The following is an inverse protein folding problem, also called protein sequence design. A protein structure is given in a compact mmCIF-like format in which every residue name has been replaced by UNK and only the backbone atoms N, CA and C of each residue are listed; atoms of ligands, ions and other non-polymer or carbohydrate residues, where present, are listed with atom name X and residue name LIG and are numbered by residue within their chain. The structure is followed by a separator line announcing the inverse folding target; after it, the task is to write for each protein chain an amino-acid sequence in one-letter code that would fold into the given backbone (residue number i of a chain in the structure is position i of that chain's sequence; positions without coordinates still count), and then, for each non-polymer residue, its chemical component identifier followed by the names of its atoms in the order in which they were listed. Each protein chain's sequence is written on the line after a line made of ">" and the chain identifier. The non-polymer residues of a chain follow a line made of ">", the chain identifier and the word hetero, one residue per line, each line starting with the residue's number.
data_IF_946367435960
#
_entry.id   IF_946367435960
#
_cell.length_a   1.000
_cell.length_b   1.000
_cell.length_c   1.000
_cell.angle_alpha   90.00
_cell.angle_beta   90.00
_cell.angle_gamma   90.00
#
_symmetry.space_group_name_H-M   'P 1'
#
loop_
_entity.id
_entity.type
_entity.pdbx_description
1 polymer ?
#
# COMPACT_ATOMS: atom_id res chain seq x y z
N UNK A 1 -22.65 39.83 -16.43
CA UNK A 1 -22.00 38.26 -17.17
C UNK A 1 -20.45 37.95 -17.39
N UNK A 2 -19.62 39.19 -17.23
CA UNK A 2 -18.32 38.75 -17.56
C UNK A 2 -17.50 39.51 -16.46
N UNK A 3 -17.09 38.48 -15.49
CA UNK A 3 -16.28 38.11 -14.41
C UNK A 3 -15.03 37.44 -15.30
N UNK A 4 -13.74 37.82 -15.18
CA UNK A 4 -12.53 36.73 -15.99
C UNK A 4 -12.47 35.48 -14.86
N UNK A 5 -12.74 35.34 -13.94
CA UNK A 5 -13.26 34.41 -13.01
C UNK A 5 -13.97 33.32 -13.46
N UNK A 6 -14.95 33.51 -14.09
CA UNK A 6 -15.75 32.56 -14.91
C UNK A 6 -15.29 31.80 -15.98
N UNK A 7 -14.49 32.23 -16.74
CA UNK A 7 -14.01 31.96 -17.88
C UNK A 7 -12.88 30.81 -17.38
N UNK A 8 -12.36 31.25 -16.43
CA UNK A 8 -11.21 30.48 -15.93
C UNK A 8 -11.79 29.12 -15.19
N UNK A 9 -13.02 29.44 -14.29
CA UNK A 9 -13.71 28.17 -14.13
C UNK A 9 -14.04 26.73 -15.02
N UNK A 10 -14.68 28.16 -16.01
CA UNK A 10 -15.18 27.21 -17.01
C UNK A 10 -13.93 26.27 -17.75
N UNK A 11 -12.78 26.52 -18.01
CA UNK A 11 -11.73 26.01 -18.95
C UNK A 11 -10.88 24.96 -18.01
N UNK A 12 -11.07 25.27 -16.65
CA UNK A 12 -11.22 24.11 -16.21
C UNK A 12 -11.82 22.76 -15.61
N UNK A 13 -13.05 23.23 -15.94
CA UNK A 13 -13.84 22.18 -15.92
C UNK A 13 -14.14 21.32 -16.95
N UNK A 14 -13.63 22.09 -17.86
CA UNK A 14 -13.81 21.00 -19.59
C UNK A 14 -12.45 20.59 -19.76
N UNK A 15 -10.88 20.88 -18.90
CA UNK A 15 -9.94 20.08 -19.12
C UNK A 15 -10.77 18.81 -18.01
N UNK A 16 -10.77 19.14 -16.57
CA UNK A 16 -11.13 17.87 -15.66
C UNK A 16 -12.05 17.11 -16.13
N UNK A 17 -12.94 16.89 -17.24
CA UNK A 17 -14.31 17.00 -17.73
C UNK A 17 -15.29 16.66 -16.51
N UNK A 18 -15.44 17.72 -16.08
CA UNK A 18 -16.25 18.11 -14.48
C UNK A 18 -17.66 19.00 -14.36
N UNK A 19 -18.56 18.89 -14.40
CA UNK A 19 -19.44 20.39 -14.51
C UNK A 19 -19.25 21.38 -13.42
N UNK A 20 -19.54 22.26 -13.35
CA UNK A 20 -19.54 23.42 -12.74
C UNK A 20 -19.76 23.16 -11.48
N UNK A 21 -20.88 22.41 -10.96
CA UNK A 21 -21.52 22.11 -9.79
C UNK A 21 -20.49 21.04 -9.24
N UNK A 22 -20.09 20.59 -9.99
CA UNK A 22 -18.71 19.48 -9.08
C UNK A 22 -17.41 19.63 -8.71
N UNK A 23 -17.17 20.88 -9.56
CA UNK A 23 -15.38 21.32 -8.91
C UNK A 23 -15.39 22.12 -7.74
N UNK A 24 -16.43 21.78 -7.07
CA UNK A 24 -16.23 22.35 -5.49
C UNK A 24 -15.75 21.20 -4.57
N UNK A 25 -16.54 19.85 -4.65
CA UNK A 25 -16.64 18.66 -4.11
C UNK A 25 -15.57 18.15 -4.98
N UNK A 26 -15.41 17.82 -5.97
CA UNK A 26 -13.97 17.71 -6.39
C UNK A 26 -12.63 17.77 -5.96
N UNK A 27 -12.65 19.07 -5.57
CA UNK A 27 -11.52 19.78 -4.89
C UNK A 27 -11.61 19.35 -3.70
N UNK A 28 -12.19 19.71 -2.63
CA UNK A 28 -12.65 18.80 -1.59
C UNK A 28 -12.46 17.22 -1.08
N UNK A 29 -12.86 16.57 -2.63
CA UNK A 29 -12.13 14.98 -2.39
C UNK A 29 -10.79 14.88 -2.61
N UNK A 30 -10.18 15.55 -3.79
CA UNK A 30 -8.82 15.97 -3.83
C UNK A 30 -8.18 16.14 -2.81
N UNK A 31 -8.40 17.10 -1.90
CA UNK A 31 -7.53 17.64 -1.13
C UNK A 31 -7.64 16.74 0.43
N UNK A 32 -9.19 16.00 0.23
CA UNK A 32 -9.14 15.09 1.58
C UNK A 32 -8.04 13.78 1.07
N UNK A 33 -8.03 13.42 -0.40
CA UNK A 33 -7.30 12.40 -0.51
C UNK A 33 -5.34 12.58 -0.72
N UNK A 34 -5.19 13.63 -0.88
CA UNK A 34 -3.98 14.57 -0.58
C UNK A 34 -3.84 14.51 0.58
N UNK A 35 -4.43 15.02 1.29
CA UNK A 35 -3.64 14.99 3.77
C UNK A 35 -3.89 13.55 3.95
N UNK A 36 -5.09 13.08 3.47
CA UNK A 36 -4.98 11.34 3.84
C UNK A 36 -3.33 10.52 3.95
N UNK A 37 -3.28 10.35 2.65
CA UNK A 37 -2.08 9.81 1.78
C UNK A 37 -0.82 10.34 2.16
N UNK A 38 -0.41 11.87 2.60
CA UNK A 38 0.29 12.92 3.07
C UNK A 38 0.36 12.62 4.77
N UNK A 39 -0.35 12.33 5.47
CA UNK A 39 -0.42 11.95 6.80
C UNK A 39 0.23 10.75 6.81
N UNK A 40 -0.59 9.87 6.37
CA UNK A 40 -0.34 8.46 6.24
C UNK A 40 1.64 8.46 5.47
N UNK A 41 1.79 8.84 4.86
CA UNK A 41 3.08 8.52 4.36
C UNK A 41 3.94 9.29 4.74
N UNK A 42 4.06 10.38 5.69
CA UNK A 42 4.84 10.97 6.60
C UNK A 42 4.92 10.07 7.55
N UNK A 43 4.53 8.77 8.06
CA UNK A 43 4.31 8.02 9.26
C UNK A 43 5.38 6.83 8.78
N UNK A 44 5.18 6.43 7.26
CA UNK A 44 5.62 5.17 6.92
C UNK A 44 7.03 4.96 7.38
N UNK A 45 8.03 5.78 7.21
CA UNK A 45 9.47 6.01 7.45
C UNK A 45 9.76 5.97 9.07
N UNK A 46 9.24 6.74 9.73
CA UNK A 46 8.83 6.43 11.05
C UNK A 46 8.24 4.60 11.45
N UNK A 47 7.27 4.36 11.03
CA UNK A 47 7.34 2.71 11.13
C UNK A 47 8.57 1.84 10.65
N UNK A 48 9.69 2.10 10.38
CA UNK A 48 10.46 1.13 9.06
C UNK A 48 11.81 1.80 10.40
N UNK A 49 12.14 3.00 10.97
CA UNK A 49 12.75 3.07 12.19
C UNK A 49 12.49 2.52 13.49
N UNK A 50 10.99 2.38 13.12
CA UNK A 50 10.36 1.58 14.78
C UNK A 50 10.41 0.41 14.60
N UNK A 51 10.62 -0.10 13.76
CA UNK A 51 11.60 -1.85 13.14
C UNK A 51 12.50 -1.74 13.64
N UNK A 52 13.52 -0.96 13.65
CA UNK A 52 14.70 -0.98 14.95
C UNK A 52 14.84 -0.44 15.93
N UNK A 53 13.81 0.46 16.45
CA UNK A 53 14.01 0.75 17.77
C UNK A 53 13.16 -0.27 18.51
N UNK A 54 12.54 -1.27 18.11
CA UNK A 54 11.92 -2.32 18.81
C UNK A 54 12.45 -3.27 18.81
N UNK A 55 13.64 -3.66 18.06
CA UNK A 55 14.81 -4.08 18.49
C UNK A 55 14.69 -5.30 16.98
N UNK A 56 15.98 -5.96 15.96
CA UNK A 56 15.50 -6.25 15.22
C UNK A 56 15.44 -8.18 15.56
N UNK A 57 16.09 -8.33 16.47
CA UNK A 57 15.19 -9.73 17.18
C UNK A 57 14.15 -9.93 17.23
N UNK A 58 13.68 -9.07 17.41
CA UNK A 58 11.21 -9.06 17.32
C UNK A 58 10.97 -8.87 16.17
N UNK A 59 11.68 -8.72 15.18
CA UNK A 59 10.94 -8.29 13.45
C UNK A 59 9.84 -9.16 13.15
N UNK A 60 10.53 -10.60 12.97
CA UNK A 60 9.60 -11.96 13.11
C UNK A 60 8.15 -11.69 13.93
N UNK A 61 8.40 -12.13 15.19
CA UNK A 61 6.98 -10.91 15.87
C UNK A 61 6.05 -10.12 15.61
N UNK A 62 6.84 -8.91 15.37
CA UNK A 62 6.11 -7.96 15.07
C UNK A 62 5.42 -7.90 13.36
N UNK A 63 5.56 -9.04 12.47
CA UNK A 63 5.52 -8.95 11.39
C UNK A 63 4.75 -9.98 11.72
N UNK A 64 4.50 -11.49 12.85
CA UNK A 64 3.47 -12.54 12.79
C UNK A 64 1.97 -11.49 13.48
N UNK A 65 2.43 -10.87 14.65
CA UNK A 65 1.92 -9.68 14.99
C UNK A 65 0.62 -8.68 14.03
N UNK A 66 1.10 -8.48 13.21
CA UNK A 66 0.90 -7.61 12.05
C UNK A 66 -0.10 -8.46 10.89
N UNK A 67 0.25 -9.58 11.02
CA UNK A 67 -0.38 -10.67 10.40
C UNK A 67 -1.82 -11.06 10.78
N UNK A 68 -1.55 -11.82 11.85
CA UNK A 68 -2.62 -11.99 13.35
C UNK A 68 -3.89 -10.94 13.16
N UNK A 69 -3.17 -9.35 13.43
CA UNK A 69 -3.92 -8.47 13.36
C UNK A 69 -4.78 -8.05 12.53
N UNK A 70 -4.08 -8.46 11.53
CA UNK A 70 -5.02 -8.33 10.05
C UNK A 70 -6.03 -8.87 9.75
N UNK A 71 -5.67 -10.44 10.03
CA UNK A 71 -6.70 -11.16 10.10
C UNK A 71 -7.91 -11.37 10.59
N UNK A 72 -7.85 -10.71 12.16
CA UNK A 72 -8.87 -10.26 12.69
C UNK A 72 -9.57 -9.50 12.43
N UNK A 73 -8.96 -8.08 12.02
CA UNK A 73 -9.37 -7.02 11.94
C UNK A 73 -10.21 -6.88 10.98
N UNK A 74 -10.01 -7.36 9.16
CA UNK A 74 -10.50 -7.53 8.12
C UNK A 74 -11.81 -7.83 8.49
N UNK A 75 -12.52 -8.89 8.86
CA UNK A 75 -14.25 -9.10 9.34
C UNK A 75 -14.49 -8.37 9.69
N UNK A 76 -13.70 -7.82 10.96
CA UNK A 76 -14.43 -6.82 11.80
C UNK A 76 -14.74 -5.34 11.38
N UNK A 77 -13.90 -5.41 9.89
CA UNK A 77 -13.91 -3.55 9.04
C UNK A 77 -15.17 -4.12 8.41
N UNK A 78 -15.13 -5.04 7.71
CA UNK A 78 -16.38 -5.97 6.71
C UNK A 78 -17.38 -5.44 7.81
N UNK A 79 -17.51 -6.41 9.13
CA UNK A 79 -18.91 -6.42 9.50
C UNK A 79 -19.62 -4.77 10.09
N UNK A 80 -18.24 -3.68 10.89
CA UNK A 80 -18.58 -2.17 10.72
C UNK A 80 -19.10 -1.48 9.90
N UNK A 81 -18.69 -2.35 8.14
CA UNK A 81 -18.90 -1.16 6.76
C UNK A 81 -20.35 -1.39 6.91
N UNK A 82 -21.02 -2.77 7.39
CA UNK A 82 -21.97 -3.22 6.89
C UNK A 82 -23.42 -2.52 7.82
N UNK A 83 -23.14 -2.04 9.34
CA UNK A 83 -23.68 -1.75 10.49
C UNK A 83 -23.64 -0.16 10.59
N UNK A 84 -22.79 0.38 10.24
CA UNK A 84 -22.34 1.95 10.34
C UNK A 84 -22.45 2.92 9.03
N UNK A 85 -23.59 3.72 9.64
CA UNK A 85 -23.17 5.55 8.21
C UNK A 85 -21.85 5.51 8.09
N UNK A 86 -21.58 5.27 6.93
CA UNK A 86 -19.86 5.86 6.44
C UNK A 86 -19.62 6.77 6.78
N UNK A 87 -20.21 8.07 7.18
CA UNK A 87 -19.81 9.19 7.63
C UNK A 87 -19.31 9.35 8.98
N UNK A 88 -20.23 8.69 9.64
CA UNK A 88 -20.29 7.95 11.33
C UNK A 88 -18.74 7.34 11.40
N UNK A 89 -18.73 6.42 11.14
CA UNK A 89 -17.40 5.33 10.71
C UNK A 89 -16.09 6.01 10.72
N UNK A 90 -16.36 6.82 9.38
CA UNK A 90 -15.20 7.78 9.03
C UNK A 90 -14.79 8.47 10.20
N UNK A 91 -15.36 9.40 11.25
CA UNK A 91 -15.41 9.93 11.73
C UNK A 91 -14.61 9.61 13.12
N UNK A 92 -15.35 8.38 13.46
CA UNK A 92 -14.84 7.70 14.30
C UNK A 92 -13.46 6.97 13.88
N UNK A 93 -13.26 6.66 12.81
CA UNK A 93 -11.72 6.28 12.78
C UNK A 93 -10.81 6.89 12.64
N UNK A 94 -11.35 8.00 12.02
CA UNK A 94 -10.19 8.92 12.29
C UNK A 94 -9.57 9.70 13.39
N UNK A 95 -11.29 10.04 13.83
CA UNK A 95 -10.81 10.46 15.53
C UNK A 95 -9.92 10.01 16.69
N UNK A 96 -10.02 8.26 16.16
CA UNK A 96 -9.46 6.75 17.20
C UNK A 96 -7.97 7.43 16.65
N UNK A 97 -7.81 7.19 15.34
CA UNK A 97 -6.46 7.03 14.78
C UNK A 97 -5.86 8.69 15.06
N UNK A 98 -6.31 9.51 15.11
CA UNK A 98 -5.56 11.11 16.03
C UNK A 98 -5.28 11.01 17.28
N UNK A 99 -6.70 10.54 18.80
CA UNK A 99 -5.84 10.26 19.97
C UNK A 99 -4.55 9.28 19.37
N UNK A 100 -4.97 7.91 18.70
CA UNK A 100 -3.60 7.18 18.73
C UNK A 100 -2.38 7.81 18.65
N UNK A 101 -2.08 8.55 17.43
CA UNK A 101 -1.11 9.45 17.47
C UNK A 101 -0.45 10.51 18.56
N UNK A 102 -1.57 10.91 19.03
CA UNK A 102 -1.07 11.89 20.24
C UNK A 102 -0.75 11.35 21.30
N UNK A 103 -1.18 10.08 21.77
CA UNK A 103 -0.91 8.94 22.50
C UNK A 103 0.89 8.70 22.35
N UNK A 104 1.07 7.79 20.85
CA UNK A 104 1.97 8.09 20.66
C UNK A 104 3.08 8.92 20.85
N UNK A 105 3.03 10.19 20.51
CA UNK A 105 3.76 11.22 20.79
C UNK A 105 3.84 11.53 21.70
N UNK A 106 2.99 11.22 22.95
CA UNK A 106 3.15 11.50 24.58
C UNK A 106 4.13 10.17 24.97
N UNK A 107 3.97 9.27 24.41
CA UNK A 107 4.98 8.33 24.86
C UNK A 107 6.43 7.70 24.50
N UNK A 108 6.47 8.34 23.15
CA UNK A 108 7.62 8.75 22.61
C UNK A 108 8.64 9.87 23.17
N UNK A 109 7.82 10.83 23.63
CA UNK A 109 8.69 11.69 23.95
C UNK A 109 8.75 11.94 25.57
N UNK A 110 8.33 11.18 26.35
CA UNK A 110 8.33 10.50 27.59
C UNK A 110 10.11 9.45 27.71
N UNK A 111 10.10 8.86 26.62
CA UNK A 111 10.63 7.64 26.17
C UNK A 111 10.39 6.88 27.47
N UNK A 112 8.83 6.50 27.62
CA UNK A 112 8.72 5.30 28.55
C UNK A 112 8.31 4.48 27.90
N UNK A 113 9.45 3.08 28.00
CA UNK A 113 9.17 1.61 27.59
C UNK A 113 9.58 1.95 25.72
N UNK A 114 10.54 2.36 25.26
CA UNK A 114 10.44 2.85 24.20
C UNK A 114 10.50 1.53 22.82
N UNK A 115 11.35 0.57 23.45
CA UNK A 115 11.04 -0.93 22.55
C UNK A 115 9.67 -1.00 22.54
N UNK A 116 8.67 -1.00 23.29
CA UNK A 116 7.55 -1.32 23.59
C UNK A 116 6.51 -0.64 22.47
N UNK A 117 6.65 0.62 23.08
CA UNK A 117 6.23 1.48 22.00
C UNK A 117 6.17 1.41 20.46
N UNK A 118 7.68 1.04 20.35
CA UNK A 118 7.81 1.01 18.48
C UNK A 118 7.13 0.00 18.24
N UNK A 119 7.15 -1.39 18.85
CA UNK A 119 6.93 -2.58 18.43
C UNK A 119 5.15 -2.19 18.26
N UNK A 120 4.58 -2.16 19.36
CA UNK A 120 3.22 -1.12 19.20
C UNK A 120 2.57 -0.52 18.11
N UNK A 121 3.75 0.22 17.49
CA UNK A 121 3.28 1.24 16.22
C UNK A 121 3.74 1.03 15.11
N UNK A 122 4.82 -0.18 15.20
CA UNK A 122 4.67 -0.53 13.64
C UNK A 122 3.74 -1.79 13.45
N UNK A 123 3.10 -2.49 14.78
CA UNK A 123 2.01 -3.33 14.05
C UNK A 123 0.87 -2.24 13.99
N UNK A 124 0.23 -1.53 14.54
CA UNK A 124 -0.65 -0.82 14.32
C UNK A 124 -0.77 0.26 13.04
N UNK A 125 0.57 0.96 12.83
CA UNK A 125 0.45 1.46 11.63
C UNK A 125 0.21 0.67 10.10
N UNK A 126 1.15 -0.82 10.31
CA UNK A 126 0.93 -1.38 9.72
C UNK A 126 -0.62 -2.06 9.17
N UNK A 127 -1.24 -1.95 10.66
CA UNK A 127 -2.67 -2.49 10.76
C UNK A 127 -3.43 -0.86 9.57
N UNK A 128 -3.64 -0.10 10.25
CA UNK A 128 -4.09 1.18 9.63
C UNK A 128 -4.13 1.44 8.40
N UNK A 129 -3.19 0.97 7.93
CA UNK A 129 -2.93 1.42 6.45
C UNK A 129 -4.01 0.74 5.61
N UNK A 130 -4.36 -0.21 5.32
CA UNK A 130 -5.46 -0.74 4.84
C UNK A 130 -6.92 -0.42 4.75
N UNK A 131 -6.96 0.17 5.91
CA UNK A 131 -8.49 0.70 6.51
C UNK A 131 -8.33 1.88 5.67
N UNK A 132 -7.78 3.11 6.14
CA UNK A 132 -7.49 4.03 5.60
C UNK A 132 -7.95 4.36 4.59
N UNK A 133 -7.47 3.75 3.32
CA UNK A 133 -7.75 3.74 1.71
C UNK A 133 -8.95 3.17 1.59
N UNK A 134 -9.07 1.94 2.35
CA UNK A 134 -10.88 1.36 1.93
C UNK A 134 -11.85 2.28 2.16
N UNK A 135 -11.74 2.95 3.89
CA UNK A 135 -12.91 3.69 4.08
C UNK A 135 -13.11 5.28 2.82
N UNK A 136 -11.88 5.64 2.56
CA UNK A 136 -11.97 6.39 1.84
C UNK A 136 -12.74 6.28 0.82
N UNK A 137 -12.44 5.63 -0.18
CA UNK A 137 -13.13 4.60 -1.41
C UNK A 137 -14.20 4.16 -1.22
N UNK A 138 -14.77 4.00 0.11
CA UNK A 138 -15.91 3.48 0.00
C UNK A 138 -17.59 4.72 0.32
N UNK A 139 -16.84 5.45 0.65
CA UNK A 139 -17.48 6.90 0.93
C UNK A 139 -17.29 8.15 -0.26
N UNK A 140 -16.37 7.88 -1.53
CA UNK A 140 -16.34 8.56 -2.63
C UNK A 140 -17.56 7.85 -3.26
N UNK A 141 -17.54 6.12 -3.23
CA UNK A 141 -18.29 5.46 -3.64
C UNK A 141 -19.97 5.79 -3.49
N UNK A 142 -20.00 6.43 -2.38
CA UNK A 142 -21.29 6.79 -1.96
C UNK A 142 -21.89 8.33 -2.39
N UNK A 143 -20.75 8.55 -2.68
CA UNK A 143 -20.74 10.22 -2.44
C UNK A 143 -21.69 10.89 -3.90
N UNK A 144 -20.15 10.10 -4.56
CA UNK A 144 -20.44 10.26 -6.78
C UNK A 144 -21.32 8.99 -7.48
N UNK A 145 -22.03 9.67 -8.42
CA UNK A 145 -22.68 8.67 -9.20
C UNK A 145 -21.55 7.90 -9.84
N UNK A 146 -22.18 6.97 -10.59
CA UNK A 146 -21.54 6.10 -11.35
C UNK A 146 -20.80 6.64 -12.72
N UNK A 147 -21.25 7.72 -12.83
CA UNK A 147 -21.21 8.36 -14.45
C UNK A 147 -19.98 9.48 -13.87
N UNK A 148 -20.45 10.00 -12.75
CA UNK A 148 -19.21 11.16 -12.04
C UNK A 148 -17.83 10.17 -11.90
N UNK A 149 -18.23 9.13 -11.40
CA UNK A 149 -16.93 8.29 -10.89
C UNK A 149 -16.07 8.14 -12.29
N UNK A 150 -16.64 7.40 -13.20
CA UNK A 150 -15.71 7.35 -14.67
C UNK A 150 -14.67 8.73 -14.85
N UNK A 151 -15.24 9.96 -14.87
CA UNK A 151 -14.84 11.20 -15.45
C UNK A 151 -13.67 11.81 -14.03
N UNK A 152 -14.34 11.40 -12.63
CA UNK A 152 -13.75 12.58 -11.97
C UNK A 152 -12.59 11.88 -10.57
N UNK A 153 -12.87 10.00 -10.66
CA UNK A 153 -11.73 9.74 -9.51
C UNK A 153 -10.56 9.34 -10.14
N UNK A 154 -10.04 9.81 -11.69
CA UNK A 154 -8.93 9.93 -11.75
C UNK A 154 -8.22 11.04 -10.72
N UNK A 155 -9.01 12.21 -11.23
CA UNK A 155 -8.70 13.60 -10.32
C UNK A 155 -8.48 13.58 -8.92
N UNK A 156 -9.15 12.84 -8.33
CA UNK A 156 -9.24 12.34 -7.22
C UNK A 156 -8.12 11.39 -6.70
N UNK A 157 -7.96 10.42 -7.48
CA UNK A 157 -6.70 9.24 -6.84
C UNK A 157 -5.42 10.62 -7.03
N UNK A 158 -5.55 11.22 -8.23
CA UNK A 158 -4.06 11.97 -8.56
C UNK A 158 -3.44 12.74 -7.26
N UNK A 159 -4.49 12.96 -6.95
CA UNK A 159 -4.59 14.22 -5.09
C UNK A 159 -4.16 13.09 -4.37
N UNK A 160 -4.35 11.68 -3.72
CA UNK A 160 -3.61 10.77 -3.10
C UNK A 160 -2.19 10.61 -3.44
N UNK A 161 -2.25 10.54 -4.93
CA UNK A 161 -0.59 10.08 -5.37
C UNK A 161 0.37 11.08 -5.36
N UNK A 162 -0.37 12.31 -5.12
CA UNK A 162 0.38 13.68 -5.18
C UNK A 162 0.49 13.77 -3.29
N UNK A 163 -0.13 13.42 -2.79
CA UNK A 163 0.48 13.37 -1.23
C UNK A 163 1.11 12.08 -0.94
N UNK A 164 0.86 11.35 -1.47
CA UNK A 164 2.15 10.08 -1.23
C UNK A 164 3.76 10.39 -1.77
N UNK A 165 4.06 11.12 -2.87
CA UNK A 165 4.84 12.43 -2.93
C UNK A 165 5.61 13.26 -2.32
N UNK A 166 4.27 14.14 -1.44
CA UNK A 166 4.65 15.32 -0.30
C UNK A 166 4.78 14.57 1.11
N UNK A 167 4.27 13.91 1.15
CA UNK A 167 4.58 13.22 2.82
C UNK A 167 5.99 12.81 3.29
N UNK A 168 6.84 12.45 2.16
CA UNK A 168 8.47 11.66 2.50
C UNK A 168 8.85 12.98 2.67
N UNK A 169 8.43 14.08 1.15
CA UNK A 169 9.77 15.46 1.35
C UNK A 169 9.12 16.16 2.98
N UNK A 170 8.10 16.06 3.52
CA UNK A 170 7.74 16.42 4.79
C UNK A 170 8.78 15.94 6.01
N UNK A 171 8.38 14.71 5.77
CA UNK A 171 9.14 13.81 6.75
C UNK A 171 10.14 14.00 7.22
N UNK A 172 11.59 14.14 5.95
CA UNK A 172 12.75 14.49 5.33
C UNK A 172 13.11 16.26 6.12
N UNK A 173 12.04 17.16 5.34
CA UNK A 173 12.36 18.14 6.10
C UNK A 173 11.70 18.74 7.43
N UNK A 174 11.16 18.08 8.23
CA UNK A 174 10.67 18.16 9.61
C UNK A 174 12.08 17.45 10.56
N UNK A 175 12.68 16.30 10.25
CA UNK A 175 13.17 15.88 10.52
C UNK A 175 14.71 15.99 10.52
N UNK A 176 14.90 17.10 10.13
CA UNK A 176 16.21 18.23 10.58
C UNK A 176 16.12 18.99 11.33
N UNK A 177 15.22 19.71 12.10
CA UNK A 177 14.88 20.53 12.98
C UNK A 177 13.87 19.76 13.59
N UNK A 178 13.17 18.71 13.79
CA UNK A 178 12.32 18.51 15.00
C UNK A 178 12.73 16.47 14.99
N UNK A 179 12.86 16.36 16.29
CA UNK A 179 12.61 15.41 16.63
C UNK A 179 11.39 14.14 15.90
N UNK A 180 11.95 12.57 15.99
CA UNK A 180 10.79 11.81 15.00
C UNK A 180 9.26 12.04 16.21
N UNK A 181 9.24 12.38 17.49
CA UNK A 181 8.05 12.18 17.76
C UNK A 181 7.03 13.15 17.25
N UNK A 182 7.41 14.28 17.06
CA UNK A 182 6.40 15.41 16.37
C UNK A 182 6.30 15.08 14.95
N UNK A 183 6.60 14.16 13.88
CA UNK A 183 6.16 13.64 12.87
C UNK A 183 4.32 13.41 13.18
N UNK A 184 4.01 12.73 14.34
CA UNK A 184 3.04 12.19 14.72
C UNK A 184 1.79 13.09 14.89
N UNK A 185 2.24 14.99 15.33
CA UNK A 185 1.07 15.53 15.30
C UNK A 185 1.44 16.41 14.21
N UNK A 186 2.29 15.99 13.27
CA UNK A 186 1.85 16.49 11.34
C UNK A 186 1.14 15.41 11.06
N UNK A 187 0.92 14.38 10.92
CA UNK A 187 0.18 13.91 10.58
C UNK A 187 -1.19 13.77 11.25
N UNK A 188 -1.09 13.81 12.84
CA UNK A 188 -2.31 14.31 13.08
C UNK A 188 -3.13 15.41 12.19
N UNK A 189 -2.25 16.43 12.30
CA UNK A 189 -2.93 17.99 11.80
C UNK A 189 -3.50 17.22 10.21
N UNK A 190 -2.67 16.59 9.75
CA UNK A 190 -3.44 16.20 8.03
C UNK A 190 -4.33 15.26 8.59
N UNK A 191 -5.12 14.28 9.53
CA UNK A 191 -6.02 13.67 9.24
C UNK A 191 -7.17 14.80 9.94
N UNK A 192 -6.77 15.80 10.52
CA UNK A 192 -7.89 16.42 11.51
C UNK A 192 -8.06 17.68 10.13
N UNK A 193 -7.50 17.73 9.29
CA UNK A 193 -7.74 18.55 8.11
C UNK A 193 -8.84 17.41 7.34
N UNK A 194 -8.77 16.27 7.39
CA UNK A 194 -9.68 15.27 6.74
C UNK A 194 -10.61 15.62 7.21
N UNK A 195 -10.65 15.26 8.37
CA UNK A 195 -12.24 15.63 9.00
C UNK A 195 -12.92 16.49 8.54
N UNK A 196 -12.52 17.79 8.55
CA UNK A 196 -13.13 19.31 7.66
C UNK A 196 -13.56 18.61 6.12
N UNK A 197 -12.51 18.19 5.40
CA UNK A 197 -12.97 17.98 4.31
C UNK A 197 -14.26 17.38 4.16
N UNK A 198 -14.11 15.91 5.15
CA UNK A 198 -15.21 15.39 4.91
C UNK A 198 -16.61 15.87 5.62
N UNK A 199 -16.86 16.63 6.23
CA UNK A 199 -17.75 17.41 6.89
C UNK A 199 -18.12 18.22 5.54
N UNK A 200 -17.18 18.65 5.01
CA UNK A 200 -18.01 20.04 3.70
C UNK A 200 -18.82 18.95 3.08
N UNK A 201 -17.81 17.69 2.60
CA UNK A 201 -18.60 16.50 1.54
C UNK A 201 -19.46 16.15 1.83
N UNK A 202 -19.72 15.63 2.73
CA UNK A 202 -21.07 15.07 3.65
C UNK A 202 -22.25 16.10 4.01
N UNK A 203 -22.12 17.58 3.84
CA UNK A 203 -23.11 18.57 3.83
C UNK A 203 -23.53 18.91 2.36
N UNK A 204 -22.40 18.67 1.78
CA UNK A 204 -22.54 18.53 0.33
C UNK A 204 -23.50 17.63 -0.38
N UNK A 205 -23.11 16.39 0.41
CA UNK A 205 -23.83 15.21 -0.33
C UNK A 205 -25.85 15.23 0.25
N UNK A 206 -25.75 15.73 1.35
CA UNK A 206 -27.10 15.35 1.74
C UNK A 206 -27.69 16.42 1.41
N UNK A 207 -27.46 17.71 1.15
CA UNK A 207 -28.36 18.56 0.33
C UNK A 207 -28.71 17.97 -1.57
N UNK A 208 -28.28 17.23 -1.63
CA UNK A 208 -28.29 16.50 -2.97
C UNK A 208 -29.34 14.98 -3.15
N UNK A 209 -29.16 14.42 -1.72
CA UNK A 209 -29.66 13.05 -1.79
C UNK A 209 -30.59 13.18 -0.80
N UNK A 210 -31.46 14.39 -1.02
CA UNK A 210 -32.77 14.77 -0.42
C UNK A 210 -33.76 13.97 -1.82
N UNK A 211 -33.34 13.67 -3.27
CA UNK A 211 -33.24 13.11 -4.20
C UNK A 211 -32.97 12.29 -4.81
N UNK A 212 -31.93 11.34 -4.00
CA UNK A 212 -31.61 9.86 -3.99
C UNK A 212 -31.75 9.34 -2.79
N UNK A 213 -32.56 7.82 -2.99
CA UNK A 213 -32.94 6.55 -2.63
C UNK A 213 -31.19 6.23 -2.99
N UNK A 214 -31.18 5.79 -1.33
CA UNK A 214 -29.57 5.03 -1.55
C UNK A 214 -30.26 3.67 -1.95
N UNK A 215 -29.83 2.70 -3.22
CA UNK A 215 -29.27 1.52 -3.68
C UNK A 215 -28.61 1.00 -2.38
N UNK A 216 -29.26 -0.27 -2.09
CA UNK A 216 -28.17 -1.18 -1.45
C UNK A 216 -27.74 -1.70 -2.40
N UNK A 217 -26.12 -1.46 -1.89
CA UNK A 217 -25.32 -2.39 -2.88
C UNK A 217 -25.17 -3.86 -2.49
N UNK A 218 -24.96 -4.53 -3.43
CA UNK A 218 -25.96 -5.98 -2.79
C UNK A 218 -24.86 -6.30 -1.83
N UNK A 219 -25.46 -6.85 -0.47
CA UNK A 219 -24.10 -7.21 0.52
C UNK A 219 -23.11 -8.18 -0.05
N UNK A 220 -22.18 -8.21 0.22
CA UNK A 220 -21.08 -8.48 0.10
C UNK A 220 -20.86 -10.40 1.07
N UNK A 221 -21.38 -11.09 0.76
CA UNK A 221 -22.11 -12.12 1.22
C UNK A 221 -20.84 -12.86 0.71
N UNK A 222 -20.22 -13.51 1.62
CA UNK A 222 -19.30 -14.22 1.54
C UNK A 222 -18.43 -14.93 2.78
N UNK A 223 -18.28 -16.03 3.31
CA UNK A 223 -17.34 -16.58 4.35
C UNK A 223 -15.92 -16.39 3.57
N UNK A 224 -15.09 -16.53 4.35
CA UNK A 224 -13.49 -16.08 4.41
C UNK A 224 -13.41 -17.33 3.88
N UNK A 225 -13.62 -18.47 4.78
CA UNK A 225 -13.50 -20.02 4.48
C UNK A 225 -13.65 -20.05 2.73
N UNK A 226 -14.51 -19.73 2.37
CA UNK A 226 -14.98 -19.76 0.85
C UNK A 226 -14.16 -19.70 0.08
N UNK A 227 -13.27 -18.26 0.22
CA UNK A 227 -11.83 -17.44 -0.33
C UNK A 227 -10.56 -19.19 -0.20
N UNK A 228 -10.72 -19.01 0.96
CA UNK A 228 -9.48 -20.67 0.99
C UNK A 228 -10.01 -21.36 0.48
N UNK A 229 -11.02 -22.14 0.37
CA UNK A 229 -11.30 -23.63 -0.73
C UNK A 229 -11.16 -23.24 -1.53
N UNK A 230 -11.41 -21.82 -2.51
CA UNK A 230 -11.73 -21.64 -3.51
C UNK A 230 -9.95 -21.52 -4.25
N UNK A 231 -9.19 -20.93 -3.77
CA UNK A 231 -8.17 -20.61 -3.82
C UNK A 231 -7.00 -21.51 -4.11
N UNK A 232 -7.57 -22.65 -2.42
CA UNK A 232 -7.03 -24.07 -3.45
C UNK A 232 -7.29 -25.17 -3.65
N UNK A 233 -8.71 -25.21 -4.91
CA UNK A 233 -8.98 -25.88 -5.74
C UNK A 233 -8.52 -25.60 -6.91
N UNK A 234 -8.39 -24.16 -7.06
CA UNK A 234 -7.68 -23.80 -8.88
C UNK A 234 -6.35 -23.70 -8.76
N UNK A 235 -5.90 -24.56 -9.55
CA UNK A 235 -4.24 -24.65 -10.00
C UNK A 235 -3.64 -23.74 -10.54
N UNK A 236 -4.37 -22.33 -10.82
CA UNK A 236 -4.36 -20.84 -11.71
C UNK A 236 -4.02 -19.90 -10.51
N UNK A 237 -5.04 -20.17 -9.33
CA UNK A 237 -5.04 -19.33 -8.32
C UNK A 237 -4.01 -19.67 -7.46
N UNK A 238 -3.77 -21.21 -7.15
CA UNK A 238 -2.56 -21.49 -6.41
C UNK A 238 -1.49 -21.04 -7.14
N UNK A 239 -0.96 -21.00 -8.84
CA UNK A 239 -0.05 -20.50 -9.03
C UNK A 239 0.25 -18.78 -8.70
N UNK A 240 -1.11 -17.84 -8.66
CA UNK A 240 -0.45 -16.75 -7.99
C UNK A 240 0.05 -16.54 -6.72
N UNK A 241 -1.09 -17.44 -5.93
CA UNK A 241 -0.27 -17.80 -4.60
C UNK A 241 0.97 -18.03 -4.85
N UNK A 242 1.66 -19.09 -5.35
CA UNK A 242 3.44 -19.06 -5.75
C UNK A 242 3.79 -18.01 -6.11
N UNK A 243 3.55 -17.51 -7.11
CA UNK A 243 3.61 -15.80 -7.26
C UNK A 243 4.16 -15.13 -6.38
N UNK A 244 3.21 -14.67 -5.39
CA UNK A 244 2.71 -13.60 -4.34
C UNK A 244 4.26 -14.28 -3.08
N UNK A 245 3.91 -15.50 -2.95
CA UNK A 245 5.03 -15.80 -2.27
C UNK A 245 6.83 -15.60 -2.24
N UNK A 246 7.36 -15.97 -3.61
CA UNK A 246 7.88 -15.39 -4.16
C UNK A 246 8.41 -14.35 -3.94
N UNK A 247 7.29 -13.22 -4.66
CA UNK A 247 7.50 -12.01 -4.19
C UNK A 247 7.71 -11.37 -2.72
N UNK A 248 7.14 -11.70 -1.75
CA UNK A 248 6.94 -11.74 -0.79
C UNK A 248 7.89 -11.76 0.30
N UNK A 249 8.18 -13.33 0.22
CA UNK A 249 9.94 -13.61 0.46
C UNK A 249 10.96 -13.00 0.27
N UNK A 250 10.99 -12.34 -0.99
CA UNK A 250 12.42 -12.03 -1.52
C UNK A 250 12.06 -10.32 -1.19
N UNK A 251 10.99 -9.91 -0.68
CA UNK A 251 10.63 -8.72 -0.63
C UNK A 251 11.63 -8.25 1.13
N UNK A 252 10.60 -9.36 1.77
CA UNK A 252 10.81 -9.63 3.02
C UNK A 252 12.29 -9.30 3.71
N UNK A 253 13.13 -10.67 2.96
CA UNK A 253 14.24 -10.73 2.72
C UNK A 253 15.37 -9.28 2.98
N UNK A 254 15.37 -8.52 1.61
CA UNK A 254 15.70 -7.47 1.15
C UNK A 254 15.47 -6.34 2.69
N UNK A 255 13.98 -6.41 3.28
CA UNK A 255 13.65 -5.43 3.84
C UNK A 255 14.59 -5.55 5.28
N UNK A 256 14.29 -6.79 5.69
CA UNK A 256 15.09 -7.62 7.40
C UNK A 256 16.54 -7.09 6.90
N UNK A 257 17.36 -7.35 5.81
CA UNK A 257 18.50 -7.26 5.60
C UNK A 257 18.85 -5.50 5.58
N UNK A 258 17.96 -4.78 5.27
CA UNK A 258 18.12 -3.06 4.80
C UNK A 258 18.21 -2.59 6.18
N UNK A 259 17.26 -3.05 6.85
CA UNK A 259 16.62 -2.63 7.97
C UNK A 259 17.96 -2.70 9.07
N UNK A 260 19.02 -4.16 9.51
CA UNK A 260 19.81 -4.48 9.70
C UNK A 260 20.96 -3.37 9.34
N UNK A 261 21.41 -3.54 8.42
CA UNK A 261 22.62 -2.71 8.05
C UNK A 261 22.23 -1.03 7.93
N UNK A 262 20.61 -0.50 7.84
CA UNK A 262 20.67 0.84 8.06
C UNK A 262 21.08 0.98 9.87
N UNK A 263 20.33 0.13 10.37
CA UNK A 263 20.88 0.25 12.04
C UNK A 263 22.06 0.27 12.58
N UNK A 264 22.94 -0.39 11.95
CA UNK A 264 24.73 -0.19 11.91
C UNK A 264 25.05 1.09 11.18
N UNK A 265 24.88 1.49 10.37
CA UNK A 265 25.42 2.24 9.81
C UNK A 265 24.83 4.04 9.85
N UNK A 266 23.92 3.75 10.62
CA UNK A 266 23.37 5.09 11.39
C UNK A 266 22.74 4.81 12.53
N UNK A 267 23.63 5.72 13.64
CA UNK A 267 23.54 5.78 15.03
C UNK A 267 21.61 6.28 15.35
N UNK A 268 21.45 7.53 14.69
CA UNK A 268 20.50 8.30 14.73
C UNK A 268 19.12 8.38 14.13
N UNK A 269 18.02 8.29 15.14
CA UNK A 269 16.06 7.97 14.69
C UNK A 269 16.60 8.72 13.54
N UNK A 270 16.63 9.93 13.83
CA UNK A 270 16.07 11.41 12.80
C UNK A 270 17.10 10.72 11.37
N UNK A 271 18.09 10.05 11.73
CA UNK A 271 18.78 10.07 10.34
C UNK A 271 18.48 8.89 9.59
N UNK A 272 18.15 7.12 9.93
CA UNK A 272 17.22 6.37 9.73
C UNK A 272 16.29 6.85 9.12
N UNK A 273 15.45 7.77 9.67
CA UNK A 273 13.92 7.84 9.30
C UNK A 273 14.22 8.57 8.14
N UNK A 274 15.06 9.74 7.76
CA UNK A 274 15.25 10.18 6.79
C UNK A 274 15.79 9.61 5.50
N UNK A 275 16.87 8.23 5.45
CA UNK A 275 17.12 7.56 4.95
C UNK A 275 15.56 6.71 4.11
N UNK A 276 14.85 6.01 5.17
CA UNK A 276 13.32 5.27 5.15
C UNK A 276 12.50 6.41 3.95
N UNK A 277 12.65 8.13 4.21
CA UNK A 277 11.22 8.29 3.77
C UNK A 277 12.11 9.08 2.42
N UNK A 278 13.77 9.29 2.35
CA UNK A 278 14.16 9.27 1.08
C UNK A 278 14.19 7.94 -0.17
N UNK A 279 14.03 6.97 0.68
CA UNK A 279 13.82 5.78 -0.03
C UNK A 279 12.41 5.95 -0.70
N UNK A 280 11.21 5.97 -0.12
CA UNK A 280 9.75 5.80 -0.02
C UNK A 280 9.59 7.20 -1.11
N UNK A 281 10.10 8.23 -1.14
CA UNK A 281 10.40 9.63 -2.09
C UNK A 281 10.57 9.44 -3.49
N UNK A 282 11.52 8.79 -3.47
CA UNK A 282 12.43 8.17 -5.02
C UNK A 282 11.99 7.05 -5.59
N UNK A 283 11.11 6.26 -4.71
CA UNK A 283 9.98 4.95 -5.25
C UNK A 283 9.09 5.69 -5.92
N UNK A 284 8.45 6.47 -5.09
CA UNK A 284 7.39 7.08 -5.40
C UNK A 284 7.36 7.97 -6.97
N UNK A 285 8.42 8.76 -6.83
CA UNK A 285 8.60 9.48 -8.25
C UNK A 285 8.87 8.85 -9.58
N UNK A 286 9.84 7.83 -9.50
CA UNK A 286 9.55 6.82 -10.23
C UNK A 286 8.60 5.75 -10.83
N UNK A 287 8.24 5.15 -9.80
CA UNK A 287 6.94 4.88 -9.84
C UNK A 287 6.23 5.59 -11.10
N UNK A 288 5.85 6.76 -10.25
CA UNK A 288 5.26 7.55 -11.37
C UNK A 288 5.44 7.82 -12.58
N UNK A 289 6.79 7.96 -12.97
CA UNK A 289 7.64 8.45 -13.74
C UNK A 289 7.27 6.92 -14.66
N UNK A 290 7.77 6.00 -14.24
CA UNK A 290 7.59 4.63 -14.91
C UNK A 290 5.76 4.44 -15.47
N UNK A 291 4.53 4.71 -14.75
CA UNK A 291 3.56 4.49 -15.05
C UNK A 291 3.37 5.32 -16.12
N UNK A 292 3.74 6.81 -16.20
CA UNK A 292 3.09 7.25 -17.10
C UNK A 292 4.13 7.27 -18.62
N UNK A 293 5.42 6.76 -18.17
CA UNK A 293 6.40 7.32 -19.96
C UNK A 293 6.36 5.43 -19.83
N UNK A 294 6.17 4.32 -19.46
CA UNK A 294 7.14 2.99 -19.65
C UNK A 294 5.48 1.94 -19.75
N UNK A 295 4.63 1.67 -18.26
CA UNK A 295 4.09 0.82 -18.27
C UNK A 295 3.23 0.71 -19.46
N UNK A 296 2.40 1.28 -20.04
CA UNK A 296 1.40 1.01 -21.27
C UNK A 296 2.55 0.85 -22.58
N UNK A 297 3.38 1.12 -22.92
CA UNK A 297 4.16 1.04 -23.96
C UNK A 297 5.08 -0.68 -23.91
N UNK A 298 5.17 -1.13 -22.70
CA UNK A 298 6.03 -2.20 -22.08
C UNK A 298 4.68 -3.43 -22.34
N UNK A 299 3.48 -2.86 -22.01
CA UNK A 299 2.31 -3.80 -21.95
C UNK A 299 1.60 -4.12 -23.45
N UNK A 300 2.08 -2.95 -24.41
CA UNK A 300 0.90 -2.99 -25.36
C UNK A 300 2.09 -4.12 -26.37
N UNK A 301 3.84 -3.67 -26.32
CA UNK A 301 4.77 -3.97 -26.84
C UNK A 301 4.91 -6.08 -26.47
N UNK A 302 5.01 -6.24 -25.39
CA UNK A 302 5.41 -6.95 -24.83
C UNK A 302 4.60 -8.16 -24.39
N UNK A 303 3.02 -7.68 -24.37
CA UNK A 303 2.09 -8.41 -23.21
C UNK A 303 2.27 -8.49 -22.03
N UNK A 304 1.66 -9.24 -21.10
CA UNK A 304 1.62 -9.42 -19.81
C UNK A 304 2.72 -10.14 -19.22
N UNK A 305 3.31 -10.85 -20.09
CA UNK A 305 4.78 -11.99 -19.64
C UNK A 305 5.64 -10.71 -19.28
N UNK A 306 6.24 -9.90 -19.58
CA UNK A 306 7.15 -8.89 -19.91
C UNK A 306 7.19 -7.96 -18.33
N UNK A 307 5.73 -7.41 -18.12
CA UNK A 307 5.57 -7.24 -16.35
C UNK A 307 5.99 -8.01 -15.24
N UNK A 308 5.15 -8.91 -15.80
CA UNK A 308 5.28 -9.99 -15.11
C UNK A 308 6.60 -10.25 -14.90
N UNK A 309 7.39 -10.60 -15.59
CA UNK A 309 9.02 -11.71 -15.35
C UNK A 309 9.45 -10.53 -15.38
N UNK A 310 9.25 -8.95 -15.31
CA UNK A 310 10.80 -7.94 -14.78
C UNK A 310 11.23 -8.18 -13.30
N UNK A 311 9.86 -8.41 -12.26
CA UNK A 311 10.70 -8.18 -10.89
C UNK A 311 11.33 -9.66 -10.79
N UNK A 312 11.21 -11.32 -11.27
CA UNK A 312 12.40 -12.24 -10.95
C UNK A 312 13.44 -11.63 -11.35
N UNK A 313 13.61 -11.21 -13.19
CA UNK A 313 14.93 -11.03 -13.51
C UNK A 313 16.00 -9.77 -12.72
N UNK A 314 15.22 -8.93 -12.32
CA UNK A 314 15.83 -7.81 -11.63
C UNK A 314 16.53 -8.52 -10.13
N UNK A 315 15.21 -9.45 -9.45
CA UNK A 315 15.71 -10.04 -8.43
C UNK A 315 17.12 -10.99 -8.53
N UNK A 316 16.79 -11.59 -9.56
CA UNK A 316 18.63 -12.39 -10.05
C UNK A 316 19.39 -11.74 -9.90
N UNK A 317 19.64 -10.24 -10.50
CA UNK A 317 20.61 -9.42 -10.68
C UNK A 317 20.56 -9.34 -9.74
N UNK A 318 19.80 -8.31 -8.62
CA UNK A 318 20.57 -7.90 -7.40
C UNK A 318 20.44 -8.70 -6.33
N UNK A 319 20.13 -10.12 -6.23
CA UNK A 319 20.56 -10.97 -5.36
C UNK A 319 22.04 -11.62 -5.69
N UNK A 320 22.03 -12.10 -7.18
CA UNK A 320 23.54 -12.23 -7.20
C UNK A 320 24.85 -11.06 -6.56
N UNK A 321 24.48 -9.72 -6.88
CA UNK A 321 24.89 -8.56 -6.38
C UNK A 321 25.45 -8.07 -5.02
N UNK A 322 23.78 -9.00 -4.28
CA UNK A 322 24.26 -8.42 -2.48
C UNK A 322 25.43 -10.09 -2.65
N UNK A 323 25.11 -11.11 -3.10
CA UNK A 323 25.59 -12.60 -2.58
C UNK A 323 27.27 -12.07 -2.88
N UNK A 324 28.08 -11.40 -4.17
CA UNK A 324 29.32 -10.84 -4.07
C UNK A 324 29.87 -9.45 -3.07
N UNK A 325 28.79 -8.49 -2.77
CA UNK A 325 29.16 -7.37 -2.29
C UNK A 325 27.64 -6.61 -1.90
N UNK A 326 28.02 -7.62 -0.36
CA UNK A 326 26.89 -6.92 0.23
C UNK A 326 27.07 -5.62 1.26
N UNK A 327 26.68 -4.89 0.63
CA UNK A 327 26.62 -2.88 0.80
C UNK A 327 25.41 -2.46 0.73
N UNK A 328 25.28 -1.56 1.65
CA UNK A 328 23.77 -0.80 2.22
C UNK A 328 23.79 0.20 1.10
N UNK A 329 24.33 0.40 -0.10
CA UNK A 329 24.04 1.38 -1.52
C UNK A 329 23.49 0.19 -2.41
N UNK A 330 23.97 -1.34 -2.19
CA UNK A 330 23.61 -2.15 -3.17
C UNK A 330 21.93 -2.24 -2.73
N UNK A 331 21.68 -2.48 -1.46
CA UNK A 331 20.52 -3.22 -1.09
C UNK A 331 19.57 -1.85 -1.31
N UNK A 332 19.69 -0.79 -0.67
CA UNK A 332 19.36 0.49 -1.19
C UNK A 332 18.58 0.66 -2.23
N UNK A 333 19.33 0.44 -3.74
CA UNK A 333 19.21 0.59 -4.87
C UNK A 333 18.27 -0.46 -5.93
N UNK A 334 18.64 -2.00 -4.68
CA UNK A 334 17.99 -2.93 -5.19
C UNK A 334 16.24 -2.23 -4.84
N UNK A 335 16.60 -2.29 -3.12
CA UNK A 335 15.18 -2.36 -2.80
C UNK A 335 14.20 -0.71 -3.82
N UNK A 336 14.79 -0.11 -3.91
CA UNK A 336 14.46 0.74 -5.11
C UNK A 336 13.54 0.30 -6.78
N UNK A 337 14.70 0.04 -7.02
CA UNK A 337 14.11 -0.57 -8.27
C UNK A 337 12.80 -1.75 -8.42
N UNK A 338 13.78 -2.44 -7.19
CA UNK A 338 12.73 -3.71 -7.18
C UNK A 338 10.84 -3.18 -7.27
N UNK A 339 10.65 -1.56 -5.58
CA UNK A 339 9.41 -1.56 -5.25
C UNK A 339 8.73 -0.70 -6.51
N UNK A 340 9.65 -0.06 -7.38
CA UNK A 340 9.58 0.68 -8.62
C UNK A 340 9.16 -0.06 -9.70
N UNK A 341 9.23 -1.46 -10.25
CA UNK A 341 8.99 -2.53 -10.71
C UNK A 341 7.70 -3.19 -10.21
N UNK A 342 7.64 -3.26 -9.16
CA UNK A 342 6.15 -3.86 -8.59
C UNK A 342 5.39 -2.87 -8.43
N UNK A 343 5.47 -1.73 -8.36
CA UNK A 343 3.92 -0.90 -8.37
C UNK A 343 3.78 -0.45 -9.68
N UNK A 344 4.36 -0.45 -10.39
CA UNK A 344 4.45 0.37 -12.14
C UNK A 344 4.07 -0.57 -13.17
N UNK A 345 4.57 -2.09 -12.67
CA UNK A 345 4.46 -2.77 -13.91
C UNK A 345 3.77 -4.13 -13.26
N UNK A 346 4.37 -4.95 -11.93
CA UNK A 346 3.67 -5.90 -11.49
C UNK A 346 2.39 -6.39 -10.86
N UNK A 347 2.08 -5.04 -10.09
CA UNK A 347 1.01 -5.03 -9.65
C UNK A 347 -0.25 -4.75 -10.75
N UNK A 348 -0.35 -3.80 -11.41
CA UNK A 348 -0.93 -3.71 -12.40
C UNK A 348 -1.20 -5.07 -13.31
N UNK A 349 -0.17 -5.59 -13.59
CA UNK A 349 -0.21 -7.02 -14.28
C UNK A 349 -1.18 -8.40 -13.99
N UNK A 350 -0.78 -8.09 -12.31
CA UNK A 350 -1.38 -8.99 -11.97
C UNK A 350 -2.51 -8.51 -11.20
N UNK A 351 -3.26 -7.53 -11.50
CA UNK A 351 -4.45 -7.69 -11.39
C UNK A 351 -5.19 -7.75 -12.96
N UNK A 352 -4.73 -7.78 -14.02
CA UNK A 352 -5.11 -8.64 -15.29
C UNK A 352 -5.22 -10.21 -15.32
N UNK A 353 -4.39 -11.05 -14.15
CA UNK A 353 -4.35 -12.24 -14.18
C UNK A 353 -6.08 -12.27 -13.20
N UNK A 354 -6.52 -11.73 -12.06
CA UNK A 354 -8.04 -11.95 -12.09
C UNK A 354 -8.85 -11.52 -12.60
N UNK A 355 -8.50 -10.95 -14.41
CA UNK A 355 -10.25 -10.59 -15.18
C UNK A 355 -10.55 -11.91 -15.89
N UNK A 356 -9.70 -12.87 -15.94
CA UNK A 356 -10.38 -14.00 -16.37
C UNK A 356 -10.77 -15.48 -15.69
N UNK A 357 -11.29 -14.91 -14.06
CA UNK A 357 -11.85 -15.69 -13.35
C UNK A 357 -13.09 -15.27 -13.32
N UNK A 358 -13.49 -16.11 -12.46
CA UNK A 358 -15.18 -15.97 -11.93
C UNK A 358 -15.39 -14.89 -10.96
N UNK A 359 -16.38 -14.42 -11.15
CA UNK A 359 -17.10 -12.89 -9.72
C UNK A 359 -16.67 -13.20 -8.85
N UNK A 360 -17.09 -14.51 -7.99
CA UNK A 360 -16.45 -15.07 -6.89
C UNK A 360 -15.58 -15.46 -6.37
N UNK A 361 -14.67 -15.89 -7.36
CA UNK A 361 -13.35 -16.29 -7.49
C UNK A 361 -12.27 -14.60 -7.08
N UNK A 362 -12.84 -14.10 -7.92
CA UNK A 362 -12.06 -12.31 -7.69
C UNK A 362 -12.61 -11.85 -6.58
N UNK A 363 -13.65 -11.64 -5.64
CA UNK A 363 -14.27 -11.07 -4.80
C UNK A 363 -13.41 -11.68 -3.35
N UNK A 364 -13.38 -13.60 -3.72
CA UNK A 364 -13.61 -14.19 -2.50
C UNK A 364 -11.90 -14.73 -2.34
N UNK A 365 -11.22 -14.66 -3.26
CA UNK A 365 -9.67 -15.81 -3.41
C UNK A 365 -8.34 -14.58 -3.15
N UNK A 366 -9.20 -13.40 -4.12
CA UNK A 366 -8.05 -12.07 -3.95
C UNK A 366 -8.25 -11.48 -2.42
N UNK A 367 -8.72 -11.37 -2.07
CA UNK A 367 -9.25 -10.83 -0.86
C UNK A 367 -8.32 -11.58 0.63
N UNK A 368 -8.81 -12.76 0.22
CA UNK A 368 -7.46 -14.32 0.65
C UNK A 368 -6.01 -13.85 0.44
N UNK A 369 -5.81 -13.77 -0.82
CA UNK A 369 -4.53 -13.69 -1.38
C UNK A 369 -3.85 -12.59 -0.66
N UNK A 370 -4.33 -11.53 -1.23
CA UNK A 370 -3.87 -10.06 -0.91
C UNK A 370 -3.61 -9.90 0.90
N UNK A 371 -4.57 -10.54 0.95
CA UNK A 371 -4.38 -10.53 2.93
C UNK A 371 -3.52 -11.47 3.40
N UNK A 372 -3.93 -12.92 3.16
CA UNK A 372 -3.48 -13.83 4.31
C UNK A 372 -2.25 -14.40 3.61
N UNK A 373 -2.16 -14.51 2.28
CA UNK A 373 -1.35 -14.76 1.68
C UNK A 373 -0.10 -14.17 1.56
N UNK A 374 -0.05 -12.63 1.20
CA UNK A 374 1.12 -11.74 1.62
C UNK A 374 1.21 -11.31 3.14
N UNK A 375 0.61 -11.65 4.08
CA UNK A 375 1.32 -11.06 5.34
C UNK A 375 1.54 -12.69 5.82
N UNK A 376 1.42 -13.24 5.45
CA UNK A 376 1.83 -14.95 6.33
C UNK A 376 2.82 -14.83 5.37
N UNK A 377 3.23 -14.69 3.87
CA UNK A 377 4.05 -14.79 3.64
C UNK A 377 5.62 -13.67 4.13
N UNK A 378 5.21 -12.34 4.42
CA UNK A 378 6.32 -11.63 5.50
C UNK A 378 6.53 -12.31 6.68
N UNK A 379 5.39 -12.58 7.65
CA UNK A 379 5.62 -13.46 8.88
C UNK A 379 6.60 -14.76 8.24
N UNK A 380 5.95 -15.52 7.80
CA UNK A 380 7.19 -17.02 7.41
C UNK A 380 8.40 -16.52 7.16
N UNK A 381 8.57 -15.90 6.50
CA UNK A 381 10.14 -15.42 6.07
C UNK A 381 10.45 -14.37 6.82
N UNK A 382 10.24 -13.73 7.61
CA UNK A 382 10.80 -13.14 9.57
C UNK A 382 11.36 -14.72 9.61
N UNK A 383 10.29 -15.34 10.17
CA UNK A 383 10.83 -17.01 10.81
C UNK A 383 11.96 -17.69 10.35
N UNK A 384 11.56 -17.74 8.89
CA UNK A 384 12.44 -18.72 7.88
C UNK A 384 13.81 -18.09 8.10
N UNK A 385 14.28 -16.61 7.72
CA UNK A 385 15.39 -16.45 7.81
C UNK A 385 16.22 -16.09 9.44
N UNK A 386 15.29 -15.95 10.16
CA UNK A 386 15.76 -15.87 11.65
C UNK A 386 16.46 -17.21 12.05
N UNK A 387 15.75 -18.45 11.75
CA UNK A 387 16.02 -20.16 12.14
C UNK A 387 17.48 -20.60 11.52
N UNK A 388 17.34 -20.13 9.59
CA UNK A 388 18.77 -19.95 8.59
C UNK A 388 20.39 -19.18 9.40
N UNK A 389 19.71 -18.16 9.92
CA UNK A 389 20.64 -17.25 10.52
C UNK A 389 20.82 -17.86 11.84
N UNK A 390 20.11 -18.58 12.89
CA UNK A 390 20.32 -19.22 14.25
C UNK A 390 21.18 -20.71 14.14
N UNK A 391 21.14 -20.86 12.45
CA UNK A 391 21.54 -22.38 12.21
C UNK A 391 23.30 -21.65 11.65
N UNK A 392 23.99 -20.76 11.57
CA UNK A 392 24.92 -20.41 10.96
C UNK A 392 25.16 -20.00 9.86
N UNK A 393 24.20 -19.67 8.95
CA UNK A 393 24.10 -18.77 7.67
C UNK A 393 24.45 -17.67 7.43
N UNK A 394 25.46 -17.12 6.64
CA UNK A 394 25.57 -15.36 6.69
C UNK A 394 24.60 -14.93 5.55
N UNK A 395 24.06 -14.18 5.48
CA UNK A 395 23.27 -12.90 4.24
C UNK A 395 24.05 -13.57 3.32
N UNK A 396 24.97 -13.48 3.09
CA UNK A 396 25.51 -14.02 1.27
C UNK A 396 25.32 -15.20 0.97
N UNK A 397 25.30 -16.31 2.15
CA UNK A 397 24.94 -17.86 1.82
C UNK A 397 23.00 -17.56 1.43
N UNK A 398 22.46 -17.17 2.38
CA UNK A 398 21.25 -16.55 1.88
C UNK A 398 20.24 -16.35 0.74
N UNK A 399 21.41 -15.52 0.32
CA UNK A 399 21.25 -13.99 -1.28
C UNK A 399 21.19 -15.68 -1.90
N UNK A 400 22.50 -16.07 -2.26
CA UNK A 400 22.39 -17.26 -2.79
C UNK A 400 21.74 -18.33 -2.97
N UNK A 401 20.70 -18.65 -2.26
CA UNK A 401 19.15 -19.65 -2.18
C UNK A 401 18.69 -19.15 -2.59
N UNK A 402 18.13 -17.22 -2.60
CA UNK A 402 17.72 -16.86 -3.46
C UNK A 402 17.12 -16.76 -4.63
N UNK A 403 18.93 -17.07 -5.40
CA UNK A 403 18.98 -17.05 -7.16
C UNK A 403 17.87 -17.99 -7.34
N UNK A 404 18.30 -19.29 -7.35
CA UNK A 404 17.54 -20.34 -8.14
C UNK A 404 15.86 -20.33 -7.48
N UNK A 405 15.56 -19.50 -6.47
CA UNK A 405 13.81 -18.80 -6.21
C UNK A 405 13.31 -18.11 -7.26
N UNK A 406 14.53 -17.63 -7.88
CA UNK A 406 13.76 -16.43 -8.77
C UNK A 406 13.89 -16.83 -9.79
N UNK A 407 14.43 -17.81 -10.29
CA UNK A 407 14.61 -18.86 -11.44
C UNK A 407 13.14 -19.65 -11.49
N UNK A 408 12.80 -19.75 -10.32
CA UNK A 408 11.35 -20.39 -10.31
C UNK A 408 10.21 -19.41 -10.13
N UNK A 409 10.44 -18.67 -9.48
CA UNK A 409 9.75 -17.08 -9.69
C UNK A 409 9.46 -16.67 -11.30
N UNK A 410 10.30 -16.66 -11.94
CA UNK A 410 10.73 -16.47 -13.35
C UNK A 410 9.56 -17.29 -14.20
N UNK A 411 10.03 -18.71 -14.26
CA UNK A 411 8.91 -19.89 -14.85
C UNK A 411 7.36 -19.74 -14.51
N UNK A 412 7.11 -19.61 -13.02
CA UNK A 412 5.77 -19.41 -12.66
C UNK A 412 5.12 -17.61 -13.38
N UNK A 413 6.02 -16.73 -13.61
CA UNK A 413 5.27 -15.67 -14.09
C UNK A 413 5.32 -16.07 -15.85
N UNK A 414 6.04 -16.82 -16.88
CA UNK A 414 5.38 -17.62 -17.85
C UNK A 414 4.29 -18.37 -17.89
N UNK A 415 4.68 -19.27 -17.03
CA UNK A 415 3.01 -20.15 -17.14
C UNK A 415 2.10 -19.41 -16.58
N UNK A 416 1.52 -18.42 -15.84
CA UNK A 416 0.63 -17.38 -15.39
C UNK A 416 0.15 -17.17 -16.64
N UNK A 417 1.20 -15.86 -17.06
CA UNK A 417 1.22 -15.18 -18.57
C UNK A 417 0.76 -15.85 -19.74
N UNK A 418 0.96 -17.36 -19.87
CA UNK A 418 0.45 -18.19 -21.45
C UNK A 418 -0.72 -18.63 -20.52
N UNK A 419 -1.31 -19.14 -19.15
CA UNK A 419 -2.30 -19.68 -18.64
C UNK A 419 -3.43 -18.29 -18.80
N UNK A 420 -3.45 -16.95 -18.51
CA UNK A 420 -4.56 -16.05 -18.53
C UNK A 420 -4.54 -16.00 -20.30
N UNK A 421 -3.56 -16.03 -21.29
CA UNK A 421 -3.69 -15.93 -22.63
C UNK A 421 -4.65 -17.06 -22.79
N UNK A 422 -4.61 -18.31 -22.34
CA UNK A 422 -5.55 -19.30 -22.64
C UNK A 422 -7.06 -19.15 -22.52
N UNK A 423 -6.99 -18.78 -21.51
CA UNK A 423 -8.13 -18.82 -20.76
C UNK A 423 -8.99 -17.42 -21.30
N UNK A 424 -8.22 -16.12 -21.61
CA UNK A 424 -8.87 -14.90 -22.10
C UNK A 424 -9.26 -15.21 -23.79
N UNK A 425 -8.83 -16.28 -25.00
CA UNK A 425 -8.94 -16.95 -25.67
C UNK A 425 -10.23 -17.77 -25.67
N UNK A 426 -10.41 -18.81 -24.71
CA UNK A 426 -11.91 -19.75 -24.29
C UNK A 426 -12.58 -19.33 -23.47
N UNK A 427 -13.40 -17.96 -23.97
CA UNK A 427 -14.59 -17.53 -22.73
C UNK A 427 -15.27 -18.92 -22.83
N UNK A 428 -15.18 -18.93 -21.11
CA UNK A 428 -15.75 -19.51 -20.32
C UNK A 428 -17.63 -19.70 -20.89
N UNK A 429 -17.78 -20.25 -21.07
CA UNK A 429 -19.55 -20.68 -21.22
C UNK A 429 -20.48 -20.86 -20.06
#
# INVERSE_FOLDING_TARGET
>A
MDDPRYARLQRWADFLGARREELVPLTWAFVYFFCLLCGYSILRPVRDEMAIEGGLKHLPWMMTATFLTMLAATPLFGWLSAHCSRYRLLLTVYGFIIVNLLIYYAFMTSHAYPEWVARSFFVWLSVINLFIVSVFWSFMADLFTPEQGTRLFGVIAAGGSSGALVGPLITTGLTFVFPVPVLMLASAGFLFLCLGCIYRLERWGRKRSAHHQPQPGDPLHGSFLAGVRLTFSSPYLMGICGYLVCLTMTATFLYLEQTRLVSEYFDQPEARTRLFSSLDFTTGLLTWLTQLFLTQRVIRRFGLVAPLLFLPVISVVGFLGIALWPTLALYVVFSVLRRVGEYALSKPAREVLFTVVSREEKYKAKNFIDTAISRGGDASTGWLVTGVKALGATTAQIAWVMVPLMLVWAWLATVLARQEKHRSSSPSQ
#
